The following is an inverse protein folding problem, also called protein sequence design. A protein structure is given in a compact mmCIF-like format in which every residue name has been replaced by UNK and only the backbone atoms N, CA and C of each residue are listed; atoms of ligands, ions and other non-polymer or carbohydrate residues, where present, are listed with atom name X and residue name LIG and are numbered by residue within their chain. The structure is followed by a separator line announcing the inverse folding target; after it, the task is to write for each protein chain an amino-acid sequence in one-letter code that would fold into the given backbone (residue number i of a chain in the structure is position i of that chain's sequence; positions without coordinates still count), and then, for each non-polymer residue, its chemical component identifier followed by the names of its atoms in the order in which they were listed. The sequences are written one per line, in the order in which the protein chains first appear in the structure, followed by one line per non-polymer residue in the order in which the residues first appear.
data_IF_230264633158
#
_entry.id   IF_230264633158
#
_cell.length_a   1.000
_cell.length_b   1.000
_cell.length_c   1.000
_cell.angle_alpha   90.00
_cell.angle_beta   90.00
_cell.angle_gamma   90.00
#
_symmetry.space_group_name_H-M   'P 1'
#
loop_
_entity.id
_entity.type
_entity.pdbx_description
1 polymer ?
#
# COMPACT_ATOMS: atom_id res chain seq x y z
N UNK A 1 -25.84 -13.89 -2.61
CA UNK A 1 -27.24 -14.01 -1.55
C UNK A 1 -27.57 -12.23 -1.99
N UNK A 2 -28.79 -11.49 -2.49
CA UNK A 2 -28.82 -10.26 -2.73
C UNK A 2 -30.37 -10.10 -2.49
N UNK A 3 -30.26 -9.41 -1.44
CA UNK A 3 -31.86 -8.61 -0.82
C UNK A 3 -32.11 -6.95 -1.61
N UNK A 4 -32.96 -6.83 -2.25
CA UNK A 4 -34.21 -5.87 -2.41
C UNK A 4 -34.83 -5.13 -2.30
N UNK A 5 -35.17 -3.82 -1.58
CA UNK A 5 -35.73 -3.58 -0.70
C UNK A 5 -36.26 -2.09 -1.41
N UNK A 6 -37.49 -1.63 -1.49
CA UNK A 6 -37.73 0.03 -1.86
C UNK A 6 -37.23 1.04 -0.97
N UNK A 7 -36.96 0.41 0.43
CA UNK A 7 -36.57 1.57 1.67
C UNK A 7 -35.92 0.76 2.51
N UNK A 8 -34.29 0.70 2.62
CA UNK A 8 -33.50 0.12 3.77
C UNK A 8 -33.42 0.70 4.89
N UNK A 9 -33.93 -0.31 6.00
CA UNK A 9 -33.59 0.61 7.40
C UNK A 9 -32.65 0.18 7.82
N UNK A 10 -32.33 1.00 9.35
CA UNK A 10 -31.13 0.95 9.79
C UNK A 10 -30.60 -0.75 10.62
N UNK A 11 -32.46 -1.57 10.91
CA UNK A 11 -32.32 -2.66 11.33
C UNK A 11 -32.60 -3.95 10.16
N UNK A 12 -32.33 -3.63 8.59
CA UNK A 12 -32.28 -3.92 7.87
C UNK A 12 -30.10 -4.54 7.40
N UNK A 13 -29.55 -2.91 8.13
CA UNK A 13 -28.33 -2.89 7.72
C UNK A 13 -27.79 -3.86 8.38
N UNK A 14 -28.04 -3.63 9.74
CA UNK A 14 -27.21 -4.59 11.27
C UNK A 14 -27.26 -5.71 10.92
N UNK A 15 -28.61 -6.35 10.15
CA UNK A 15 -28.93 -7.79 10.21
C UNK A 15 -28.00 -8.23 8.88
N UNK A 16 -27.79 -7.57 7.83
CA UNK A 16 -26.89 -7.87 6.80
C UNK A 16 -25.52 -7.99 7.35
N UNK A 17 -25.00 -6.84 8.11
CA UNK A 17 -23.67 -6.85 8.61
C UNK A 17 -23.18 -7.60 9.41
N UNK A 18 -24.36 -8.06 10.43
CA UNK A 18 -23.97 -9.56 11.04
C UNK A 18 -24.03 -10.06 10.01
N UNK A 19 -24.46 -10.82 9.44
CA UNK A 19 -24.74 -11.69 8.04
C UNK A 19 -22.87 -11.50 7.99
N UNK A 20 -22.83 -10.62 7.23
CA UNK A 20 -21.15 -10.84 6.63
C UNK A 20 -20.21 -10.77 7.25
N UNK A 21 -20.53 -10.62 8.73
CA UNK A 21 -18.99 -10.46 9.78
C UNK A 21 -19.34 -12.21 10.34
N UNK A 22 -20.33 -13.05 10.50
CA UNK A 22 -20.40 -14.17 10.67
C UNK A 22 -20.27 -15.48 9.92
N UNK A 23 -20.67 -14.84 8.98
CA UNK A 23 -21.09 -16.38 7.40
C UNK A 23 -19.64 -16.50 6.73
N UNK A 24 -18.93 -17.60 6.43
CA UNK A 24 -18.11 -17.93 5.91
C UNK A 24 -17.98 -17.39 4.22
N UNK A 25 -16.48 -17.41 3.87
CA UNK A 25 -16.01 -16.32 2.76
C UNK A 25 -16.93 -17.21 1.31
N UNK A 26 -17.59 -18.32 1.66
CA UNK A 26 -18.00 -18.69 0.55
C UNK A 26 -19.42 -18.09 0.15
N UNK A 27 -20.23 -17.34 1.32
CA UNK A 27 -21.88 -16.70 0.97
C UNK A 27 -21.62 -15.21 1.10
N UNK A 28 -21.81 -14.46 0.12
CA UNK A 28 -21.89 -13.18 0.34
C UNK A 28 -23.13 -12.68 0.21
N UNK A 29 -23.29 -11.70 1.28
CA UNK A 29 -24.67 -11.01 1.74
C UNK A 29 -24.54 -9.56 0.78
N UNK A 30 -25.84 -9.21 0.29
CA UNK A 30 -26.00 -7.75 -0.65
C UNK A 30 -27.03 -7.25 -0.17
N UNK A 31 -27.53 -5.37 0.38
CA UNK A 31 -28.98 -4.98 0.47
C UNK A 31 -28.78 -4.33 -0.45
N UNK A 32 -29.76 -4.24 -1.28
CA UNK A 32 -29.46 -2.90 -2.44
C UNK A 32 -31.24 -2.39 -2.21
N UNK A 33 -31.43 -1.21 -2.41
CA UNK A 33 -32.49 0.09 -2.89
C UNK A 33 -32.48 -0.14 -3.98
N UNK A 34 -33.81 -0.47 -5.16
CA UNK A 34 -33.90 -0.45 -5.85
C UNK A 34 -35.02 1.21 -6.06
N UNK A 35 -34.55 2.08 -6.56
CA UNK A 35 -35.30 3.60 -7.06
C UNK A 35 -35.55 3.43 -8.80
N UNK A 36 -36.76 4.31 -8.60
CA UNK A 36 -36.95 4.46 -10.27
C UNK A 36 -36.46 6.10 -10.48
N UNK A 37 -36.07 6.36 -11.68
CA UNK A 37 -35.33 7.40 -12.09
C UNK A 37 -35.78 7.63 -13.67
N UNK A 38 -36.76 9.09 -13.98
CA UNK A 38 -36.88 9.62 -14.88
C UNK A 38 -36.07 11.08 -15.63
N UNK A 39 -35.69 10.85 -16.65
CA UNK A 39 -34.56 11.25 -17.07
C UNK A 39 -35.50 11.90 -18.66
N UNK A 40 -35.90 13.79 -18.36
CA UNK A 40 -36.93 13.95 -19.17
C UNK A 40 -38.01 13.44 -19.77
N UNK A 41 -38.09 12.78 -20.65
CA UNK A 41 -39.35 12.31 -21.10
C UNK A 41 -39.08 10.69 -21.27
N UNK A 42 -38.51 10.41 -20.91
CA UNK A 42 -37.72 8.49 -21.14
C UNK A 42 -38.97 8.08 -19.83
N UNK A 43 -39.25 6.44 -20.58
CA UNK A 43 -39.58 5.65 -19.19
C UNK A 43 -39.08 5.81 -18.12
N UNK A 44 -39.46 5.59 -16.83
CA UNK A 44 -38.77 4.85 -15.67
C UNK A 44 -37.90 4.22 -15.50
N UNK A 45 -36.72 4.26 -15.24
CA UNK A 45 -35.67 3.30 -15.42
C UNK A 45 -34.89 3.48 -13.91
N UNK A 46 -35.46 2.02 -13.96
CA UNK A 46 -34.66 0.85 -12.39
C UNK A 46 -33.10 1.52 -12.03
N UNK A 47 -32.91 2.16 -10.33
CA UNK A 47 -31.74 2.27 -10.60
C UNK A 47 -31.80 1.07 -9.07
N UNK A 48 -30.52 0.44 -9.24
CA UNK A 48 -30.21 -0.22 -8.14
C UNK A 48 -29.17 0.85 -7.43
N UNK A 49 -29.38 0.74 -5.91
CA UNK A 49 -28.70 1.40 -4.86
C UNK A 49 -27.74 0.49 -3.85
N UNK A 50 -26.78 0.26 -3.56
CA UNK A 50 -26.22 -0.69 -2.62
C UNK A 50 -26.01 0.09 -1.48
N UNK A 51 -26.86 -0.98 -0.31
CA UNK A 51 -26.76 -0.46 0.85
C UNK A 51 -25.77 -0.93 1.86
N UNK A 52 -25.68 -2.14 1.76
CA UNK A 52 -24.95 -3.35 2.50
C UNK A 52 -24.40 -4.17 1.68
N UNK A 53 -22.62 -4.48 1.53
CA UNK A 53 -21.94 -5.30 1.02
C UNK A 53 -20.87 -6.21 1.98
N UNK A 54 -20.45 -6.93 1.54
CA UNK A 54 -19.44 -7.56 2.23
C UNK A 54 -17.89 -7.03 2.15
N UNK A 55 -17.64 -6.91 3.69
CA UNK A 55 -16.33 -5.67 3.65
C UNK A 55 -14.89 -5.96 2.94
N UNK A 56 -15.09 -7.18 2.11
CA UNK A 56 -13.75 -7.96 1.30
C UNK A 56 -15.01 -7.93 -0.17
N UNK A 57 -15.78 -7.48 -0.49
CA UNK A 57 -16.41 -7.35 -1.53
C UNK A 57 -15.76 -5.94 -2.44
N UNK A 58 -15.58 -4.72 -2.10
CA UNK A 58 -14.83 -3.97 -2.64
C UNK A 58 -13.94 -4.31 -3.55
N UNK A 59 -13.54 -5.97 -3.50
CA UNK A 59 -12.14 -5.80 -4.29
C UNK A 59 -12.27 -6.84 -5.64
N UNK A 60 -13.38 -6.94 -5.62
CA UNK A 60 -13.68 -8.11 -7.12
C UNK A 60 -14.64 -7.07 -8.21
N UNK A 61 -15.85 -6.23 -7.82
CA UNK A 61 -16.69 -6.38 -8.69
C UNK A 61 -16.82 -4.34 -9.74
N UNK A 62 -15.48 -3.83 -9.30
CA UNK A 62 -15.72 -2.57 -9.95
C UNK A 62 -14.77 -2.28 -11.18
N UNK A 63 -15.13 -3.23 -12.55
CA UNK A 63 -14.29 -3.01 -13.85
C UNK A 63 -15.11 -2.08 -14.74
N UNK A 64 -16.14 -1.63 -14.35
CA UNK A 64 -16.61 -0.91 -15.19
C UNK A 64 -17.39 0.44 -14.53
N UNK A 65 -17.18 1.52 -14.47
CA UNK A 65 -17.51 3.13 -14.67
C UNK A 65 -16.51 3.61 -13.63
N UNK A 66 -16.37 4.92 -14.71
CA UNK A 66 -15.57 6.18 -14.22
C UNK A 66 -16.00 6.84 -13.10
N UNK A 67 -15.41 6.64 -12.02
CA UNK A 67 -15.70 7.68 -10.85
C UNK A 67 -14.59 7.58 -9.59
N UNK A 68 -13.18 7.69 -10.23
CA UNK A 68 -12.81 8.22 -8.48
C UNK A 68 -12.24 7.07 -7.81
N UNK A 69 -12.47 6.09 -8.54
CA UNK A 69 -12.28 4.60 -7.47
C UNK A 69 -10.72 4.26 -7.32
N UNK A 70 -10.24 3.50 -6.30
CA UNK A 70 -8.76 3.19 -6.79
C UNK A 70 -8.66 1.85 -7.30
N UNK A 71 -7.97 1.85 -8.18
CA UNK A 71 -7.55 0.39 -8.99
C UNK A 71 -7.55 -0.67 -8.10
N UNK A 72 -7.40 -1.45 -8.21
CA UNK A 72 -6.76 -3.19 -7.83
C UNK A 72 -5.61 -3.05 -6.96
N UNK A 73 -4.77 -2.42 -7.42
CA UNK A 73 -2.52 -2.35 -7.24
C UNK A 73 -2.98 -0.98 -6.39
N UNK A 74 -3.96 0.37 -6.78
CA UNK A 74 -4.01 1.39 -5.42
C UNK A 74 -4.41 0.42 -4.23
N UNK A 75 -5.52 -0.06 -4.20
CA UNK A 75 -6.20 -0.42 -2.96
C UNK A 75 -5.24 -1.30 -2.18
N UNK A 76 -4.41 -2.29 -2.77
CA UNK A 76 -3.91 -3.24 -2.02
C UNK A 76 -1.94 -2.45 -1.25
N UNK A 77 -1.68 -1.29 -2.12
CA UNK A 77 -0.98 -0.75 -1.89
C UNK A 77 -1.28 0.37 -0.54
N UNK A 78 -2.19 0.91 -0.32
CA UNK A 78 -3.08 1.85 0.86
C UNK A 78 -3.27 0.08 2.01
N UNK A 79 -3.96 -0.95 1.05
CA UNK A 79 -4.18 -2.03 2.33
C UNK A 79 -2.30 -2.14 3.35
N UNK A 80 -1.73 -2.21 1.93
CA UNK A 80 -0.39 -2.76 2.73
C UNK A 80 0.21 -1.34 3.62
N UNK A 81 -0.24 -0.51 3.40
CA UNK A 81 0.73 0.86 4.05
C UNK A 81 0.41 0.69 5.21
N UNK A 82 -1.30 1.32 5.37
CA UNK A 82 -2.10 0.70 6.60
C UNK A 82 -1.57 0.07 7.57
N UNK A 83 -0.79 -1.40 7.12
CA UNK A 83 -0.76 -2.29 8.51
C UNK A 83 0.91 -2.03 7.99
N UNK A 84 1.73 -1.82 7.23
CA UNK A 84 2.75 -1.11 7.98
C UNK A 84 3.11 -0.06 8.94
N UNK A 85 1.96 0.67 8.60
CA UNK A 85 1.89 1.58 9.89
C UNK A 85 1.62 1.20 11.24
N UNK A 86 0.69 0.11 11.10
CA UNK A 86 0.29 -0.28 12.67
C UNK A 86 1.37 -1.24 13.10
N UNK A 87 1.98 -2.01 12.19
CA UNK A 87 3.39 -2.28 12.96
C UNK A 87 5.08 -1.47 13.62
N UNK A 88 4.74 -0.39 12.38
CA UNK A 88 5.31 0.65 12.71
C UNK A 88 4.95 1.41 14.11
N UNK A 89 3.85 1.74 14.62
CA UNK A 89 3.43 2.01 15.78
C UNK A 89 3.68 1.05 16.59
N UNK A 90 3.09 0.04 16.65
CA UNK A 90 3.51 -1.33 17.21
C UNK A 90 4.74 -1.34 18.05
N UNK A 91 6.53 -0.90 17.35
CA UNK A 91 7.57 -0.83 17.41
C UNK A 91 7.97 0.08 18.07
N UNK A 92 7.18 1.05 18.78
CA UNK A 92 7.33 2.15 19.15
C UNK A 92 7.59 3.45 17.99
N UNK A 93 7.41 3.48 16.79
CA UNK A 93 7.78 4.40 15.84
C UNK A 93 9.49 4.37 16.00
N UNK A 94 10.40 3.68 15.15
CA UNK A 94 11.41 4.06 14.62
C UNK A 94 11.90 5.30 14.22
N UNK A 95 11.04 5.54 13.18
CA UNK A 95 10.90 6.55 12.31
C UNK A 95 9.50 7.19 12.10
N UNK A 96 9.32 8.32 11.65
CA UNK A 96 7.99 8.98 11.34
C UNK A 96 7.07 8.27 10.69
N UNK A 97 5.90 8.02 11.31
CA UNK A 97 4.52 7.44 10.72
C UNK A 97 4.24 8.39 9.79
N UNK A 98 3.97 8.18 8.50
CA UNK A 98 3.48 8.94 7.35
C UNK A 98 1.95 8.66 7.14
N UNK A 99 1.26 9.05 6.60
CA UNK A 99 -0.19 8.67 6.41
C UNK A 99 -0.18 7.87 4.91
N UNK A 100 -0.97 6.55 4.43
CA UNK A 100 -1.00 5.48 3.71
C UNK A 100 -1.84 6.27 2.56
N UNK A 101 -1.14 5.94 1.56
CA UNK A 101 -1.89 6.72 0.08
C UNK A 101 -1.99 5.56 -1.25
N UNK A 102 -1.93 5.94 -2.08
CA UNK A 102 -2.15 4.78 -3.19
C UNK A 102 -0.84 4.80 -3.79
N UNK A 103 0.20 5.29 -3.59
CA UNK A 103 1.15 5.25 -4.33
C UNK A 103 2.41 4.25 -4.48
N UNK A 104 2.83 3.94 -4.79
CA UNK A 104 3.92 2.97 -5.24
C UNK A 104 5.54 3.31 -4.18
N UNK A 105 5.31 4.46 -3.39
CA UNK A 105 6.41 4.16 -2.21
C UNK A 105 6.34 4.58 -1.15
N UNK A 106 6.78 4.98 0.13
CA UNK A 106 6.69 5.25 1.19
C UNK A 106 8.04 5.53 1.63
N UNK A 107 8.08 7.06 1.78
CA UNK A 107 9.59 7.53 2.47
C UNK A 107 9.66 7.57 3.58
N UNK A 108 11.29 7.81 4.36
CA UNK A 108 11.43 7.77 5.48
C UNK A 108 12.86 8.61 5.12
N UNK A 109 13.17 9.58 6.36
CA UNK A 109 13.23 10.63 6.51
C UNK A 109 15.27 10.02 7.07
N UNK A 110 16.22 10.12 5.62
CA UNK A 110 17.52 9.52 6.49
C UNK A 110 18.53 10.56 7.30
N UNK A 111 17.79 12.24 7.44
CA UNK A 111 18.45 12.96 8.18
C UNK A 111 19.04 14.13 7.63
N UNK A 112 19.07 14.19 6.11
CA UNK A 112 19.52 15.09 5.02
C UNK A 112 18.39 15.18 4.23
N UNK A 113 18.66 16.67 3.60
CA UNK A 113 17.57 17.27 2.34
C UNK A 113 18.38 16.29 0.97
N UNK A 114 19.40 15.55 1.19
CA UNK A 114 20.49 15.29 -0.34
C UNK A 114 19.75 13.92 -0.79
N UNK A 115 19.45 13.16 0.67
CA UNK A 115 18.99 11.83 0.28
C UNK A 115 17.97 11.28 1.48
N UNK A 116 16.74 10.38 0.85
CA UNK A 116 16.23 9.68 1.86
C UNK A 116 15.97 8.36 1.47
N UNK A 117 15.63 7.30 2.34
CA UNK A 117 15.00 6.08 2.02
C UNK A 117 13.72 5.69 1.38
N UNK A 118 13.63 5.75 0.35
CA UNK A 118 12.06 5.03 0.01
C UNK A 118 11.71 3.59 0.15
N UNK A 119 10.97 2.95 0.35
CA UNK A 119 10.04 1.65 0.26
C UNK A 119 9.08 1.44 -0.72
N UNK A 120 9.33 0.52 -1.61
CA UNK A 120 8.57 0.78 -3.06
C UNK A 120 7.48 -0.65 -3.17
N UNK A 121 6.70 -0.79 -3.93
CA UNK A 121 5.35 -1.79 -3.89
C UNK A 121 5.36 -1.80 -5.35
N UNK A 122 6.36 -2.84 -6.15
CA UNK A 122 5.89 -2.52 -7.75
C UNK A 122 5.72 -3.84 -8.04
N UNK A 123 6.79 -4.92 -8.27
CA UNK A 123 6.55 -6.52 -8.31
C UNK A 123 7.01 -7.11 -7.41
N UNK A 124 8.15 -6.47 -6.60
CA UNK A 124 8.86 -6.86 -5.21
C UNK A 124 9.25 -5.53 -4.53
N UNK A 125 9.11 -5.89 -3.14
CA UNK A 125 9.44 -4.58 -2.41
C UNK A 125 10.74 -4.16 -2.39
N UNK A 126 11.20 -2.79 -3.11
CA UNK A 126 11.99 -2.55 -3.14
C UNK A 126 12.70 -1.35 -1.78
N UNK A 127 13.83 -1.06 -1.28
CA UNK A 127 14.23 -0.75 -0.19
C UNK A 127 15.49 0.25 -1.03
N UNK A 128 15.27 1.41 -1.10
CA UNK A 128 16.59 2.38 -2.12
C UNK A 128 16.61 3.45 -0.98
N UNK A 129 17.64 3.62 -0.56
CA UNK A 129 18.78 4.60 -0.34
C UNK A 129 18.57 5.86 -1.86
N UNK A 130 17.52 6.33 -2.01
CA UNK A 130 18.00 7.64 -2.73
C UNK A 130 18.16 8.79 -2.87
N UNK A 131 18.93 9.42 -3.18
CA UNK A 131 20.07 10.16 -3.77
C UNK A 131 19.32 11.32 -4.97
N UNK A 132 18.89 12.54 -4.48
CA UNK A 132 18.67 13.54 -5.48
C UNK A 132 19.54 13.82 -6.49
N UNK A 133 19.41 15.11 -6.64
CA UNK A 133 20.71 15.60 -7.87
C UNK A 133 22.37 15.85 -6.99
N UNK A 134 22.78 14.65 -6.90
CA UNK A 134 24.32 14.78 -5.76
C UNK A 134 25.07 13.29 -5.80
N UNK A 135 25.42 13.53 -7.09
CA UNK A 135 26.34 12.41 -7.67
C UNK A 135 27.38 12.04 -7.13
N UNK A 136 27.71 13.28 -6.22
CA UNK A 136 29.24 13.39 -5.37
C UNK A 136 28.80 12.37 -3.91
N UNK A 137 27.44 12.57 -3.69
CA UNK A 137 27.18 12.38 -2.61
C UNK A 137 27.39 10.29 -2.45
N UNK A 138 26.53 10.10 -3.97
CA UNK A 138 26.34 8.33 -4.52
C UNK A 138 28.27 8.27 -4.31
N UNK A 139 29.11 9.20 -5.24
CA UNK A 139 30.61 8.62 -5.28
C UNK A 139 31.11 8.75 -3.76
N UNK A 140 30.88 9.71 -3.17
CA UNK A 140 31.52 8.87 -1.67
C UNK A 140 31.04 7.55 -0.68
N UNK A 141 29.49 7.46 -0.81
CA UNK A 141 29.25 6.59 -0.59
C UNK A 141 29.84 5.05 -1.06
N UNK A 142 29.58 4.95 -2.30
CA UNK A 142 30.18 4.18 -3.05
C UNK A 142 31.88 3.86 -2.91
N UNK A 143 32.57 4.77 -2.73
CA UNK A 143 33.57 4.36 -1.84
C UNK A 143 33.85 3.62 -0.40
N UNK A 144 33.04 3.76 0.31
CA UNK A 144 32.49 3.37 1.01
C UNK A 144 31.66 1.94 1.65
N UNK A 145 31.39 1.50 0.07
CA UNK A 145 30.30 0.34 -0.34
C UNK A 145 30.79 -1.05 0.54
N UNK A 146 32.02 -1.04 0.04
CA UNK A 146 32.25 -2.60 1.39
C UNK A 146 32.10 -2.39 2.84
N UNK A 147 32.54 -1.63 3.32
CA UNK A 147 32.27 -1.04 4.93
C UNK A 147 30.53 -1.20 5.27
N UNK A 148 30.06 -0.34 4.39
CA UNK A 148 28.88 -0.08 4.34
C UNK A 148 28.22 -1.32 4.31
N UNK A 149 28.31 -2.65 2.98
CA UNK A 149 27.66 -3.53 3.17
C UNK A 149 28.24 -4.61 4.52
N UNK A 150 29.54 -4.40 4.87
CA UNK A 150 30.04 -5.33 6.18
C UNK A 150 28.83 -4.87 6.96
N UNK A 151 28.74 -3.49 7.27
CA UNK A 151 27.79 -3.28 8.41
C UNK A 151 26.30 -3.44 8.59
N UNK A 152 25.95 -3.52 7.09
CA UNK A 152 24.42 -3.60 7.01
C UNK A 152 24.34 -5.66 7.29
N UNK A 153 25.45 -6.26 6.36
CA UNK A 153 25.46 -8.13 6.65
C UNK A 153 25.01 -8.07 5.33
N UNK A 154 24.67 -7.76 4.51
CA UNK A 154 23.79 -7.84 3.26
C UNK A 154 24.34 -6.79 2.06
N UNK A 155 23.88 -7.30 0.98
CA UNK A 155 24.25 -6.26 -0.27
C UNK A 155 23.71 -5.41 -1.25
N UNK A 156 23.93 -4.18 -1.36
CA UNK A 156 22.48 -3.54 -2.12
C UNK A 156 23.22 -3.76 -3.56
N UNK A 157 21.97 -3.14 -4.94
CA UNK A 157 23.09 -2.76 -5.72
C UNK A 157 22.71 -1.21 -6.14
N UNK A 158 24.31 -1.05 -6.73
CA UNK A 158 24.41 0.48 -6.72
C UNK A 158 24.33 1.04 -7.99
N UNK A 159 23.43 1.60 -8.19
CA UNK A 159 22.91 2.54 -8.71
C UNK A 159 23.53 4.01 -9.58
N UNK A 160 24.47 3.95 -10.10
CA UNK A 160 24.80 6.16 -10.06
C UNK A 160 24.07 6.58 -10.76
N UNK A 161 22.93 5.81 -12.22
CA UNK A 161 22.43 6.22 -12.78
C UNK A 161 22.88 7.44 -13.80
N UNK A 162 24.05 7.62 -14.46
CA UNK A 162 25.10 8.71 -14.99
C UNK A 162 23.78 9.65 -16.23
N UNK A 163 22.94 8.76 -16.67
CA UNK A 163 22.04 9.21 -17.36
C UNK A 163 20.58 10.24 -16.66
N UNK A 164 20.65 10.11 -15.53
CA UNK A 164 19.36 10.72 -14.74
C UNK A 164 19.96 11.56 -13.84
N UNK A 165 19.67 12.67 -13.28
CA UNK A 165 19.49 13.31 -11.80
C UNK A 165 19.61 12.65 -10.64
N UNK A 166 18.72 11.63 -10.10
CA UNK A 166 19.05 10.88 -9.47
C UNK A 166 20.02 9.75 -9.38
N UNK A 167 20.52 9.23 -8.27
CA UNK A 167 21.06 8.06 -7.69
C UNK A 167 20.33 6.88 -7.02
N UNK A 168 20.70 5.86 -7.02
CA UNK A 168 19.76 4.79 -5.93
C UNK A 168 20.67 3.95 -5.64
N UNK A 169 20.64 3.45 -3.87
CA UNK A 169 21.25 1.91 -3.86
C UNK A 169 19.86 1.21 -3.32
N UNK A 170 19.71 0.20 -3.58
CA UNK A 170 18.49 -0.52 -3.68
C UNK A 170 18.56 -2.31 -2.89
N UNK A 171 18.22 -2.45 -2.12
CA UNK A 171 17.77 -3.74 -1.85
C UNK A 171 15.93 -4.41 -2.23
N UNK A 172 16.24 -5.57 -2.29
CA UNK A 172 15.30 -6.37 -2.80
C UNK A 172 14.41 -7.53 -1.95
N UNK A 173 13.42 -7.23 -1.32
CA UNK A 173 12.68 -8.57 -0.81
C UNK A 173 11.29 -9.08 -1.73
N UNK A 174 11.97 -9.98 -2.09
CA UNK A 174 10.85 -10.71 -2.98
C UNK A 174 9.35 -11.84 -2.30
N UNK A 175 8.76 -11.96 -3.06
CA UNK A 175 7.30 -12.74 -1.87
C UNK A 175 6.03 -11.65 -1.80
N UNK A 176 6.04 -10.10 -2.40
CA UNK A 176 5.23 -9.29 -3.03
C UNK A 176 3.69 -10.17 -3.20
N UNK A 177 2.91 -10.24 -3.12
CA UNK A 177 1.59 -10.96 -3.78
C UNK A 177 0.47 -10.35 -3.32
N UNK A 178 -0.15 -9.20 -4.11
CA UNK A 178 -1.46 -8.22 -3.94
C UNK A 178 -2.48 -9.36 -4.29
N UNK A 179 -2.67 -10.90 -4.76
CA UNK A 179 -3.73 -11.49 -4.78
C UNK A 179 -3.99 -12.08 -3.22
N UNK A 180 -2.52 -12.46 -2.73
CA UNK A 180 -2.23 -13.45 -1.26
C UNK A 180 -1.63 -12.38 0.20
N UNK A 181 -2.25 -12.47 0.83
CA UNK A 181 -1.80 -11.51 2.00
C UNK A 181 -0.99 -12.23 3.25
N UNK A 182 -1.03 -13.67 3.33
CA UNK A 182 -1.01 -14.37 4.34
C UNK A 182 0.65 -13.88 4.56
N UNK A 183 1.75 -13.87 3.80
CA UNK A 183 2.87 -13.71 4.38
C UNK A 183 3.08 -11.70 4.37
N UNK A 184 2.38 -10.89 4.49
CA UNK A 184 2.40 -9.69 4.75
C UNK A 184 2.79 -9.58 5.91
N UNK A 185 2.39 -9.95 6.74
CA UNK A 185 3.30 -9.72 8.36
C UNK A 185 5.04 -10.22 8.27
N UNK A 186 5.13 -11.23 7.34
CA UNK A 186 6.48 -11.65 7.72
C UNK A 186 7.36 -10.56 6.94
N UNK A 187 6.84 -10.19 5.60
CA UNK A 187 7.38 -8.97 4.57
C UNK A 187 7.34 -7.88 5.42
N UNK A 188 6.41 -7.55 5.76
CA UNK A 188 6.17 -5.81 6.96
C UNK A 188 7.27 -5.68 8.01
N UNK A 189 7.61 -6.69 8.89
CA UNK A 189 8.75 -6.95 9.50
C UNK A 189 10.22 -7.31 9.17
N UNK A 190 10.42 -7.93 8.02
CA UNK A 190 11.46 -7.93 7.25
C UNK A 190 11.95 -6.55 6.73
N UNK A 191 10.75 -5.93 6.08
CA UNK A 191 11.07 -4.23 5.82
C UNK A 191 11.41 -3.62 6.50
N UNK A 192 10.67 -3.42 7.87
CA UNK A 192 11.05 -2.60 9.18
C UNK A 192 12.35 -2.62 9.62
N UNK A 193 12.98 -3.93 10.03
CA UNK A 193 14.27 -4.25 10.21
C UNK A 193 15.53 -3.84 9.37
N UNK A 194 14.87 -4.29 7.54
CA UNK A 194 15.96 -3.71 6.74
C UNK A 194 15.88 -2.33 6.52
N UNK A 195 15.20 -1.45 7.06
CA UNK A 195 14.78 -0.30 7.14
C UNK A 195 15.78 0.58 7.74
N UNK A 196 15.66 0.15 9.16
CA UNK A 196 16.14 0.54 10.82
C UNK A 196 17.50 0.36 10.32
N UNK A 197 17.95 -0.69 9.83
CA UNK A 197 19.42 -1.16 9.80
C UNK A 197 20.27 0.08 8.80
N UNK A 198 19.18 -0.02 7.51
CA UNK A 198 19.77 1.21 6.23
C UNK A 198 20.04 2.52 6.75
N UNK A 199 19.11 2.80 7.70
CA UNK A 199 18.88 4.39 8.28
C UNK A 199 19.95 4.05 9.17
N UNK A 200 20.51 3.18 9.97
CA UNK A 200 21.64 3.25 11.11
C UNK A 200 22.71 3.57 10.12
N UNK A 201 23.19 2.74 9.90
CA UNK A 201 24.57 2.61 8.88
C UNK A 201 24.37 3.75 7.49
N UNK A 202 23.74 4.41 6.83
CA UNK A 202 23.96 5.37 5.89
C UNK A 202 23.97 6.45 6.48
N UNK A 203 23.48 6.77 7.86
CA UNK A 203 24.08 8.02 8.47
C UNK A 203 24.90 8.24 9.46
N UNK A 204 25.80 7.31 9.36
CA UNK A 204 26.94 7.57 10.05
C UNK A 204 28.26 7.85 8.89
N UNK A 205 27.81 7.45 7.83
CA UNK A 205 28.61 7.99 6.52
C UNK A 205 28.15 9.15 5.17
N UNK A 206 27.26 9.79 6.03
CA UNK A 206 26.30 10.60 5.31
C UNK A 206 27.43 12.55 5.84
#
# INVERSE_FOLDING_TARGET
MIWIVKEAREEHRSAIEWLNNKTTKDILFFLMEIRAYKIGDSLHAPKFVVIEKPNDFVKTANVGMDSGELSKAQAERLSFWNRFNEVLISRNKPFNVRKATTDHWYDVALGTSAAHISITLVNNIGIEVYINDNKGLFDKLYSASEEIQNELGFSMDWQRLDNKKPSRIIYYIGGLDFDNHENYGELINEVMDKVVAIRNVFRNHL
#
